data_IF_886565830782
#
_entry.id   IF_886565830782
#
_cell.length_a   1.000
_cell.length_b   1.000
_cell.length_c   1.000
_cell.angle_alpha   90.00
_cell.angle_beta   90.00
_cell.angle_gamma   90.00
#
_symmetry.space_group_name_H-M   'P 1'
#
loop_
_entity.id
_entity.type
_entity.pdbx_description
1 polymer ?
#
# COMPACT_ATOMS: atom_id res chain seq x y z
N UNK A 1 52.73 -19.77 -1.48
CA UNK A 1 52.75 -21.27 -2.49
C UNK A 1 53.28 -22.24 -1.93
N UNK A 2 52.91 -23.03 -1.24
CA UNK A 2 53.61 -24.21 -0.14
C UNK A 2 52.61 -25.32 -0.20
N UNK A 3 52.59 -26.51 -1.03
CA UNK A 3 51.53 -27.75 -1.23
C UNK A 3 52.14 -28.61 0.16
N UNK A 4 50.93 -29.83 0.71
CA UNK A 4 50.74 -30.61 1.32
C UNK A 4 49.70 -31.07 2.03
N UNK A 5 48.74 -31.55 2.18
CA UNK A 5 48.88 -33.39 1.75
C UNK A 5 47.45 -33.39 2.20
N UNK A 6 47.09 -34.92 1.30
CA UNK A 6 45.90 -35.67 1.49
C UNK A 6 45.48 -36.15 3.13
N UNK A 7 44.72 -35.83 3.71
CA UNK A 7 44.05 -36.65 4.55
C UNK A 7 42.97 -36.81 4.55
N UNK A 8 42.80 -38.71 4.49
CA UNK A 8 42.06 -39.38 3.87
C UNK A 8 41.06 -39.60 5.86
N UNK A 9 39.83 -39.79 5.95
CA UNK A 9 39.23 -40.29 7.12
C UNK A 9 38.85 -39.55 7.84
N UNK A 10 37.48 -38.77 8.10
CA UNK A 10 36.04 -38.58 9.44
C UNK A 10 34.79 -38.73 8.18
N UNK A 11 34.53 -39.70 8.68
CA UNK A 11 33.09 -40.32 9.25
C UNK A 11 31.74 -39.16 9.53
N UNK A 12 30.90 -39.54 8.80
CA UNK A 12 29.47 -39.48 9.23
C UNK A 12 29.37 -38.42 9.82
N UNK A 13 28.88 -37.44 9.20
CA UNK A 13 27.71 -36.45 9.53
C UNK A 13 26.34 -36.25 8.66
N UNK A 14 25.21 -36.90 8.89
CA UNK A 14 24.47 -37.02 8.45
C UNK A 14 23.53 -35.71 8.86
N UNK A 15 23.45 -34.71 8.03
CA UNK A 15 23.45 -33.54 8.09
C UNK A 15 22.85 -32.62 6.56
N UNK A 16 21.55 -33.60 6.70
CA UNK A 16 20.78 -32.66 5.67
C UNK A 16 19.81 -31.96 6.78
N UNK A 17 20.66 -30.27 6.57
CA UNK A 17 19.93 -29.07 6.84
C UNK A 17 19.73 -28.26 5.45
N UNK A 18 18.63 -28.44 4.94
CA UNK A 18 18.41 -27.26 4.03
C UNK A 18 17.15 -26.50 4.55
N UNK A 19 18.42 -25.47 5.23
CA UNK A 19 17.47 -24.27 5.63
C UNK A 19 17.61 -23.43 4.32
N UNK A 20 17.39 -23.07 3.09
CA UNK A 20 17.33 -22.20 2.26
C UNK A 20 15.82 -21.66 2.88
N UNK A 21 16.14 -20.52 4.10
CA UNK A 21 15.27 -19.79 4.54
C UNK A 21 15.87 -18.46 4.44
N UNK A 22 16.05 -17.97 2.67
CA UNK A 22 16.04 -16.63 2.10
C UNK A 22 14.19 -16.22 1.75
N UNK A 23 13.90 -16.12 3.07
CA UNK A 23 12.27 -15.29 2.72
C UNK A 23 12.83 -14.15 2.37
N UNK A 24 13.41 -13.95 1.47
CA UNK A 24 13.22 -12.45 1.41
C UNK A 24 11.37 -11.86 0.69
N UNK A 25 10.88 -12.02 1.97
CA UNK A 25 9.69 -11.49 1.83
C UNK A 25 9.87 -10.01 2.00
N UNK A 26 10.58 -9.31 1.45
CA UNK A 26 9.95 -7.64 0.82
C UNK A 26 8.97 -7.30 0.75
N UNK A 27 8.34 -7.53 2.19
CA UNK A 27 6.74 -7.21 2.48
C UNK A 27 6.61 -5.70 1.98
N UNK A 28 6.51 -5.22 0.49
CA UNK A 28 6.39 -4.00 0.29
C UNK A 28 5.78 -3.35 0.79
N UNK A 29 5.95 -1.99 1.04
CA UNK A 29 4.74 -1.75 2.51
C UNK A 29 3.59 -0.94 1.15
N UNK A 30 2.03 -1.49 1.68
CA UNK A 30 0.91 -1.47 1.19
C UNK A 30 -0.15 -0.36 1.57
N UNK A 31 -0.43 0.42 0.88
CA UNK A 31 -1.70 1.13 1.56
C UNK A 31 -3.26 0.33 1.20
N UNK A 32 -3.82 0.42 2.34
CA UNK A 32 -5.35 -0.27 2.52
C UNK A 32 -6.39 1.08 2.64
N UNK A 33 -7.73 0.74 2.33
CA UNK A 33 -8.37 1.78 2.61
C UNK A 33 -9.82 0.73 3.26
N UNK A 34 -10.23 1.85 4.25
CA UNK A 34 -11.31 0.87 4.95
C UNK A 34 -13.18 0.34 4.13
N UNK A 35 -12.86 0.77 2.92
CA UNK A 35 -13.52 -0.13 1.85
C UNK A 35 -12.57 0.50 0.42
N UNK A 36 -13.59 -0.56 -0.54
CA UNK A 36 -12.94 -0.65 -1.56
C UNK A 36 -13.22 0.43 -2.80
N UNK A 37 -14.21 1.51 -2.57
CA UNK A 37 -14.91 2.30 -3.67
C UNK A 37 -15.95 3.15 -1.65
N UNK A 38 -15.83 4.28 -2.99
CA UNK A 38 -16.35 5.97 -2.14
C UNK A 38 -17.98 5.84 -3.36
N UNK A 39 -18.52 5.69 -2.64
CA UNK A 39 -20.07 6.29 -2.92
C UNK A 39 -21.21 6.80 -2.17
N UNK A 40 -21.23 8.56 -3.13
CA UNK A 40 -21.89 9.89 -2.20
C UNK A 40 -22.48 10.04 -3.19
N UNK A 41 -23.90 11.41 -3.10
CA UNK A 41 -24.97 11.45 -3.70
C UNK A 41 -23.93 13.16 -4.05
N UNK A 42 -24.20 13.99 -4.89
CA UNK A 42 -23.78 15.41 -5.12
C UNK A 42 -23.88 16.23 -3.58
N UNK A 43 -22.61 16.83 -3.92
CA UNK A 43 -22.60 17.25 -2.20
C UNK A 43 -22.65 16.69 -0.79
N UNK A 44 -22.79 15.76 -0.83
CA UNK A 44 -22.38 14.98 0.30
C UNK A 44 -21.18 14.48 0.36
N UNK A 45 -20.61 13.94 1.30
CA UNK A 45 -19.10 13.09 1.87
C UNK A 45 -19.37 11.87 2.44
N UNK A 46 -17.92 11.20 2.59
CA UNK A 46 -18.00 10.36 2.78
C UNK A 46 -16.27 10.18 3.31
N UNK A 47 -15.92 9.59 4.42
CA UNK A 47 -15.16 9.48 5.32
C UNK A 47 -14.15 7.78 5.31
N UNK A 48 -12.95 7.78 4.31
CA UNK A 48 -11.98 6.55 4.69
C UNK A 48 -11.20 6.41 5.29
N UNK A 49 -10.74 5.33 6.35
CA UNK A 49 -9.06 5.49 6.83
C UNK A 49 -8.43 4.41 5.58
N UNK A 50 -7.12 5.18 6.22
CA UNK A 50 -5.89 4.89 4.89
C UNK A 50 -5.36 3.56 6.44
N UNK A 51 -4.31 2.64 6.13
CA UNK A 51 -3.79 1.77 6.60
C UNK A 51 -2.46 1.35 5.86
N UNK A 52 -1.34 1.17 6.81
CA UNK A 52 -0.53 0.81 6.38
C UNK A 52 0.79 1.69 5.59
N UNK A 53 1.81 2.05 4.99
CA UNK A 53 2.67 2.84 4.70
C UNK A 53 3.06 3.69 6.08
N UNK A 54 3.95 5.14 5.48
CA UNK A 54 4.01 6.10 6.36
C UNK A 54 3.63 7.71 5.84
N UNK A 55 2.81 8.17 7.16
CA UNK A 55 2.39 9.30 7.47
C UNK A 55 3.48 10.74 6.97
N UNK A 56 3.36 12.08 6.19
CA UNK A 56 1.88 12.07 5.96
C UNK A 56 1.17 11.59 4.59
N UNK A 57 0.11 11.19 4.20
CA UNK A 57 -0.23 10.41 3.21
C UNK A 57 -0.74 11.97 2.62
N UNK A 58 -0.86 11.60 1.13
CA UNK A 58 -1.16 12.60 -0.30
C UNK A 58 -2.39 12.52 -0.94
N UNK A 59 -3.32 13.19 -1.32
CA UNK A 59 -4.16 12.89 -2.25
C UNK A 59 -4.30 13.68 -3.37
N UNK A 60 -3.95 12.95 -4.97
CA UNK A 60 -4.74 13.24 -6.09
C UNK A 60 -5.70 12.72 -6.73
N UNK A 61 -6.92 13.62 -6.96
CA UNK A 61 -7.93 13.09 -7.85
C UNK A 61 -7.86 12.97 -8.79
N UNK A 62 -8.32 11.95 -9.76
CA UNK A 62 -8.81 11.83 -11.37
C UNK A 62 -9.20 12.66 -12.15
N UNK A 63 -10.11 13.23 -11.35
CA UNK A 63 -11.16 14.49 -11.95
C UNK A 63 -11.91 15.44 -10.40
N UNK A 64 -10.92 16.65 -10.33
CA UNK A 64 -11.52 17.48 -9.57
C UNK A 64 -13.05 18.07 -10.04
N UNK A 65 -13.46 17.90 -10.76
CA UNK A 65 -14.70 18.79 -10.93
C UNK A 65 -15.82 17.69 -10.77
N UNK A 66 -15.95 16.38 -10.71
CA UNK A 66 -16.60 15.33 -10.26
C UNK A 66 -16.54 15.00 -8.63
N UNK A 67 -15.60 14.76 -7.79
CA UNK A 67 -15.06 14.89 -6.43
C UNK A 67 -13.83 15.70 -6.16
N UNK A 68 -13.79 16.03 -4.99
CA UNK A 68 -12.56 16.36 -4.02
C UNK A 68 -12.30 15.77 -2.88
N UNK A 69 -10.81 15.38 -2.98
CA UNK A 69 -10.60 14.48 -1.58
C UNK A 69 -9.61 15.27 -0.82
N UNK A 70 -9.62 15.25 0.73
CA UNK A 70 -8.82 15.98 1.78
C UNK A 70 -8.43 15.00 2.63
N UNK A 71 -7.27 14.69 3.30
CA UNK A 71 -6.89 14.35 4.00
C UNK A 71 -7.31 15.42 5.71
N UNK A 72 -7.71 14.71 6.61
CA UNK A 72 -8.21 15.04 7.85
C UNK A 72 -7.11 15.46 8.51
N UNK A 73 -7.91 16.41 9.48
CA UNK A 73 -6.64 16.30 10.96
C UNK A 73 -6.36 14.86 11.94
N UNK A 74 -6.91 14.16 11.10
CA UNK A 74 -6.34 12.68 12.06
C UNK A 74 -5.33 11.86 11.10
N UNK A 75 -4.75 12.96 9.68
CA UNK A 75 -3.92 12.04 9.03
C UNK A 75 -4.04 10.92 8.63
N UNK A 76 -4.30 9.58 8.86
CA UNK A 76 -5.20 8.62 8.39
C UNK A 76 -6.28 8.57 8.22
N UNK A 77 -7.23 9.33 8.05
CA UNK A 77 -8.88 9.84 7.26
C UNK A 77 -8.75 10.46 6.01
N UNK A 78 -8.97 10.25 4.81
CA UNK A 78 -9.54 10.91 4.22
C UNK A 78 -10.95 11.38 3.92
N UNK A 79 -11.75 12.38 3.73
CA UNK A 79 -12.77 12.67 3.32
C UNK A 79 -12.93 12.91 1.38
N UNK A 80 -14.10 12.39 0.91
CA UNK A 80 -14.12 12.81 0.14
C UNK A 80 -15.42 13.44 -0.16
N UNK A 81 -15.57 14.11 -1.00
CA UNK A 81 -17.08 15.11 -1.11
C UNK A 81 -17.71 15.16 -2.83
N UNK A 82 -18.62 14.57 -2.73
CA UNK A 82 -19.21 14.85 -4.29
C UNK A 82 -19.49 15.78 -4.91
N UNK A 83 -18.89 16.38 -5.80
CA UNK A 83 -19.41 17.78 -6.61
C UNK A 83 -19.92 17.43 -7.95
N UNK A 84 -19.85 16.59 -8.69
CA UNK A 84 -20.65 16.07 -9.79
C UNK A 84 -21.24 15.20 -10.38
N UNK A 85 -22.17 14.87 -10.48
CA UNK A 85 -22.81 13.27 -10.94
C UNK A 85 -21.16 12.65 -12.02
N UNK A 86 -20.80 11.53 -11.54
CA UNK A 86 -19.87 10.77 -12.61
C UNK A 86 -18.85 9.77 -11.65
N UNK A 87 -17.82 9.32 -12.22
CA UNK A 87 -17.15 8.15 -12.05
C UNK A 87 -15.81 9.51 -11.59
N UNK A 88 -14.83 9.21 -10.69
CA UNK A 88 -13.62 9.58 -10.62
C UNK A 88 -12.82 8.47 -9.82
N UNK A 89 -11.20 8.83 -9.36
CA UNK A 89 -10.63 8.42 -8.39
C UNK A 89 -9.68 9.38 -7.85
N UNK A 90 -9.64 8.70 -6.17
CA UNK A 90 -8.19 9.31 -5.90
C UNK A 90 -7.41 8.58 -5.70
N UNK A 91 -6.17 9.34 -5.90
CA UNK A 91 -4.85 8.47 -5.60
C UNK A 91 -4.25 8.77 -4.20
N UNK A 92 -4.07 7.50 -3.39
CA UNK A 92 -3.18 8.17 -2.08
C UNK A 92 -2.03 7.93 -2.28
N UNK A 93 -0.82 8.84 -1.97
CA UNK A 93 0.36 8.41 -1.83
C UNK A 93 1.31 8.81 -0.25
N UNK A 94 2.08 8.00 0.27
CA UNK A 94 2.70 7.82 2.19
C UNK A 94 3.64 8.57 1.39
N UNK A 95 4.38 9.03 2.14
CA UNK A 95 5.79 9.95 2.73
C UNK A 95 6.90 9.51 1.66
N UNK A 96 6.27 7.68 1.30
CA UNK A 96 7.85 7.33 0.73
C UNK A 96 7.85 6.90 -0.72
N UNK A 97 6.01 7.49 -1.22
CA UNK A 97 5.53 6.85 -2.73
C UNK A 97 5.45 5.51 -2.48
N UNK A 98 4.77 4.98 -1.75
CA UNK A 98 3.44 4.05 -1.84
C UNK A 98 2.28 4.53 -2.28
N UNK A 99 1.77 4.13 -3.16
CA UNK A 99 0.52 4.66 -4.24
C UNK A 99 -0.48 3.46 -4.05
N UNK A 100 -1.73 3.85 -3.28
CA UNK A 100 -3.09 3.03 -4.03
C UNK A 100 -4.06 3.85 -4.70
N UNK A 101 -4.85 3.61 -5.09
CA UNK A 101 -5.89 4.18 -5.70
C UNK A 101 -7.17 4.10 -5.13
N UNK A 102 -8.15 5.05 -5.21
CA UNK A 102 -9.60 4.01 -4.85
C UNK A 102 -10.76 4.92 -5.59
N UNK A 103 -11.49 4.38 -6.29
CA UNK A 103 -12.40 4.47 -6.78
C UNK A 103 -13.87 5.62 -6.11
N UNK A 104 -14.15 6.27 -6.86
CA UNK A 104 -15.06 7.24 -6.45
C UNK A 104 -16.33 7.42 -7.66
N UNK A 105 -17.88 6.88 -7.32
CA UNK A 105 -19.38 7.42 -7.96
C UNK A 105 -19.70 8.30 -7.46
N UNK A 106 -20.21 9.41 -7.71
CA UNK A 106 -21.10 10.23 -7.37
C UNK A 106 -22.30 10.15 -8.06
N UNK A 107 -23.32 9.29 -7.53
CA UNK A 107 -24.93 9.85 -8.03
C UNK A 107 -25.68 10.92 -7.72
N UNK A 108 -26.95 11.39 -8.45
CA UNK A 108 -28.02 12.51 -8.18
C UNK A 108 -28.24 12.94 -6.78
#
# INVERSE_FOLDING_TARGET
MMKRASYLFTALCLGAILIACDKDDNEKAKLTFSKNKVEVSVNESDTITVSGGVTPYTVLEGDKTIAVATVTSAKTKIAVKGLKKGNTTVKVTDKNGVNATLPVTVAE
#
